data_IF_427715048045
#
_entry.id   IF_427715048045
#
_cell.length_a   1.000
_cell.length_b   1.000
_cell.length_c   1.000
_cell.angle_alpha   90.00
_cell.angle_beta   90.00
_cell.angle_gamma   90.00
#
_symmetry.space_group_name_H-M   'P 1'
#
loop_
_entity.id
_entity.type
_entity.pdbx_description
1 polymer ?
#
# COMPACT_ATOMS: atom_id res chain seq x y z
N UNK A 1 13.09 -12.34 -20.49
CA UNK A 1 13.97 -11.86 -19.37
C UNK A 1 12.68 -10.77 -18.64
N UNK A 2 12.54 -10.93 -17.41
CA UNK A 2 11.53 -9.62 -16.69
C UNK A 2 12.21 -8.45 -17.28
N UNK A 3 11.46 -7.30 -17.44
CA UNK A 3 11.57 -6.38 -18.04
C UNK A 3 11.63 -5.41 -15.96
N UNK A 4 12.79 -5.16 -15.92
CA UNK A 4 12.84 -3.98 -14.39
C UNK A 4 12.00 -2.60 -14.55
N UNK A 5 12.31 -2.60 -15.52
CA UNK A 5 11.78 -1.03 -15.57
C UNK A 5 10.07 -0.94 -15.89
N UNK A 6 9.54 -1.27 -16.40
CA UNK A 6 8.43 -2.00 -16.19
C UNK A 6 7.54 -1.91 -15.31
N UNK A 7 8.34 -2.80 -14.47
CA UNK A 7 8.04 -3.47 -12.92
C UNK A 7 7.78 -2.05 -11.82
N UNK A 8 9.19 -1.79 -12.40
CA UNK A 8 9.13 -0.59 -11.07
C UNK A 8 8.51 0.77 -11.43
N UNK A 9 8.12 0.82 -12.41
CA UNK A 9 6.99 1.82 -13.21
C UNK A 9 5.85 1.38 -12.24
N UNK A 10 5.18 0.61 -12.40
CA UNK A 10 4.07 -0.20 -11.70
C UNK A 10 4.14 -0.01 -10.23
N UNK A 11 5.30 -0.35 -9.25
CA UNK A 11 5.60 -0.29 -8.15
C UNK A 11 5.32 1.40 -8.01
N UNK A 12 5.67 2.14 -8.08
CA UNK A 12 5.59 3.56 -8.18
C UNK A 12 4.26 4.33 -8.52
N UNK A 13 3.40 3.34 -9.30
CA UNK A 13 1.96 3.67 -9.93
C UNK A 13 0.84 3.19 -8.43
N UNK A 14 1.28 1.81 -8.05
CA UNK A 14 1.01 1.72 -6.96
C UNK A 14 0.65 2.01 -5.86
N UNK A 15 2.20 2.74 -5.02
CA UNK A 15 2.33 3.44 -4.24
C UNK A 15 1.76 4.98 -4.43
N UNK A 16 1.43 5.48 -5.72
CA UNK A 16 0.75 6.94 -5.84
C UNK A 16 -0.75 6.88 -5.63
N UNK A 17 -1.17 5.05 -5.76
CA UNK A 17 -2.60 5.00 -6.17
C UNK A 17 -2.45 4.71 -4.44
N UNK A 18 -2.15 4.24 -3.41
CA UNK A 18 -1.95 3.91 -2.31
C UNK A 18 -2.07 5.51 -1.55
N UNK A 19 -1.46 6.37 -2.24
CA UNK A 19 -1.21 7.80 -1.40
C UNK A 19 -2.71 8.31 -1.73
N UNK A 20 -3.10 8.80 -3.26
CA UNK A 20 -4.37 9.06 -3.63
C UNK A 20 -6.07 8.68 -2.78
N UNK A 21 -6.12 7.28 -1.97
CA UNK A 21 -6.65 6.53 -1.12
C UNK A 21 -6.68 7.73 -0.25
N UNK A 22 -6.17 8.69 0.27
CA UNK A 22 -6.78 9.92 1.55
C UNK A 22 -7.64 10.58 0.62
N UNK A 23 -7.24 11.07 -0.63
CA UNK A 23 -8.44 12.04 -1.19
C UNK A 23 -9.73 10.86 -1.82
N UNK A 24 -9.46 9.58 -1.51
CA UNK A 24 -10.80 8.98 -2.64
C UNK A 24 -11.32 8.41 -1.58
N UNK A 25 -11.39 8.50 0.35
CA UNK A 25 -12.26 7.77 0.81
C UNK A 25 -11.73 5.95 0.74
N UNK A 26 -10.53 5.56 0.44
CA UNK A 26 -10.04 4.43 0.30
C UNK A 26 -10.45 3.56 -1.60
N UNK A 27 -11.00 4.47 -2.02
CA UNK A 27 -10.91 3.62 -3.66
C UNK A 27 -9.93 3.60 -4.19
N UNK A 28 -9.39 3.94 -4.59
CA UNK A 28 -7.40 4.01 -4.76
C UNK A 28 -6.80 2.53 -4.26
N UNK A 29 -6.95 2.64 -2.81
CA UNK A 29 -6.26 1.49 -2.83
C UNK A 29 -6.62 -0.06 -2.83
N UNK A 30 -8.01 -0.07 -3.30
CA UNK A 30 -8.09 -0.87 -4.45
C UNK A 30 -8.07 -1.58 -5.25
N UNK A 31 -7.74 -0.54 -6.57
CA UNK A 31 -7.09 -0.41 -7.30
C UNK A 31 -5.52 -0.56 -7.05
N UNK A 32 -5.03 -0.29 -6.47
CA UNK A 32 -3.31 -0.20 -6.17
C UNK A 32 -3.23 -1.90 -5.62
N UNK A 33 -4.29 -2.65 -4.93
CA UNK A 33 -4.06 -4.07 -4.68
C UNK A 33 -4.14 -4.66 -6.06
N UNK A 34 -5.20 -4.33 -6.81
CA UNK A 34 -5.52 -5.54 -7.84
C UNK A 34 -4.27 -5.26 -8.87
N UNK A 35 -3.87 -4.15 -9.24
CA UNK A 35 -2.29 -4.27 -9.81
C UNK A 35 -1.09 -4.51 -9.61
N UNK A 36 -1.12 -4.93 -8.07
CA UNK A 36 0.09 -5.22 -7.31
C UNK A 36 -0.23 -7.13 -7.52
N UNK A 37 -1.50 -7.37 -7.46
CA UNK A 37 -1.64 -8.95 -7.64
C UNK A 37 -1.64 -9.33 -9.34
N UNK A 38 -2.12 -8.57 -10.30
CA UNK A 38 -2.30 -9.15 -11.67
C UNK A 38 -0.50 -8.88 -12.09
N UNK A 39 0.50 -7.85 -11.57
CA UNK A 39 1.48 -7.39 -12.35
C UNK A 39 2.29 -8.53 -11.71
N UNK A 40 2.61 -8.72 -10.59
CA UNK A 40 3.59 -9.16 -9.30
C UNK A 40 4.52 -10.22 -10.06
N UNK A 41 3.56 -10.71 -11.36
CA UNK A 41 4.12 -12.22 -11.90
C UNK A 41 5.29 -11.44 -12.73
N UNK A 42 5.48 -10.33 -13.40
CA UNK A 42 6.24 -9.41 -13.95
C UNK A 42 7.37 -9.01 -13.00
N UNK A 43 7.46 -8.82 -11.86
CA UNK A 43 8.52 -8.70 -10.81
C UNK A 43 8.93 -10.20 -10.37
N UNK A 44 8.77 -11.13 -10.59
CA UNK A 44 9.29 -12.24 -10.23
C UNK A 44 10.72 -12.55 -10.12
N UNK A 45 11.47 -12.84 -8.99
CA UNK A 45 12.85 -13.22 -9.62
C UNK A 45 13.65 -11.75 -9.63
N UNK A 46 13.28 -10.64 -9.18
CA UNK A 46 13.16 -9.13 -9.23
C UNK A 46 13.27 -8.59 -7.62
N UNK A 47 14.13 -7.71 -7.40
CA UNK A 47 13.80 -7.10 -6.21
C UNK A 47 12.55 -6.06 -5.74
N UNK A 48 11.82 -5.78 -6.99
CA UNK A 48 10.94 -5.52 -7.22
C UNK A 48 9.61 -6.50 -6.45
N UNK A 49 9.61 -7.83 -6.50
CA UNK A 49 8.83 -8.18 -6.17
C UNK A 49 8.24 -8.19 -4.51
N UNK A 50 9.74 -7.83 -3.66
CA UNK A 50 9.59 -7.32 -2.10
C UNK A 50 8.56 -5.82 -2.29
N UNK A 51 8.76 -5.40 -3.32
CA UNK A 51 7.84 -4.22 -2.59
C UNK A 51 6.29 -4.09 -3.18
N UNK A 52 6.07 -5.28 -4.32
CA UNK A 52 4.65 -5.87 -4.71
C UNK A 52 4.02 -6.54 -3.35
N UNK A 53 4.88 -7.12 -2.84
CA UNK A 53 4.19 -7.97 -1.75
C UNK A 53 4.38 -6.88 0.22
N UNK A 54 5.40 -5.64 -0.33
CA UNK A 54 4.55 -4.82 0.80
C UNK A 54 3.58 -4.20 0.61
N UNK A 55 3.23 -3.77 -0.72
CA UNK A 55 1.83 -2.74 -1.08
C UNK A 55 1.09 -3.63 -0.95
N UNK A 56 0.86 -5.29 -0.95
CA UNK A 56 -0.51 -6.21 -0.65
C UNK A 56 -0.97 -5.89 0.74
N UNK A 57 0.40 -6.16 1.47
CA UNK A 57 0.25 -6.55 2.97
C UNK A 57 0.09 -5.26 3.91
N UNK A 58 0.24 -4.20 3.25
CA UNK A 58 -0.37 -2.94 3.43
C UNK A 58 -1.46 -2.71 3.78
N UNK A 59 -2.22 -3.32 2.33
CA UNK A 59 -3.56 -3.10 1.52
C UNK A 59 -3.92 -4.08 2.88
N UNK A 60 -3.84 -4.71 3.45
CA UNK A 60 -4.46 -6.13 4.15
C UNK A 60 -4.64 -5.77 5.51
N UNK A 61 -3.38 -5.11 6.03
CA UNK A 61 -3.59 -4.62 7.29
C UNK A 61 -4.35 -3.15 7.10
N UNK A 62 -4.34 -2.32 6.59
CA UNK A 62 -5.32 -1.40 6.59
C UNK A 62 -6.66 -2.03 6.72
N UNK A 63 -6.78 -2.85 5.79
CA UNK A 63 -8.63 -3.35 5.50
C UNK A 63 -9.22 -4.10 6.75
N UNK A 64 -8.04 -4.47 7.84
CA UNK A 64 -8.04 -5.28 8.90
C UNK A 64 -8.49 -3.89 10.01
N UNK A 65 -7.15 -2.59 9.84
CA UNK A 65 -7.52 -1.24 11.08
C UNK A 65 -8.69 -1.18 10.77
N UNK A 66 -9.05 -0.71 9.53
CA UNK A 66 -10.32 -0.30 9.04
C UNK A 66 -11.64 -0.76 9.47
N UNK A 67 -12.19 -2.09 9.07
CA UNK A 67 -13.04 -2.87 10.10
C UNK A 67 -12.93 -2.60 11.14
N UNK A 68 -11.61 -3.11 12.24
CA UNK A 68 -11.42 -3.16 13.55
C UNK A 68 -12.08 -1.62 14.03
N UNK A 69 -11.46 -0.24 13.66
CA UNK A 69 -11.57 0.88 13.81
C UNK A 69 -13.06 1.32 13.60
N UNK A 70 -13.82 1.02 12.75
CA UNK A 70 -14.92 1.16 12.21
C UNK A 70 -16.13 0.62 13.49
N UNK A 71 -16.07 -0.89 13.57
CA UNK A 71 -16.55 -1.40 14.33
C UNK A 71 -16.28 -1.15 15.98
N UNK A 72 -15.71 -0.47 16.19
CA UNK A 72 -15.35 -0.21 17.30
C UNK A 72 -15.90 0.97 17.94
N UNK A 73 -15.92 2.06 16.88
CA UNK A 73 -16.63 3.36 17.05
C UNK A 73 -17.96 3.60 17.94
N UNK A 74 -18.89 2.54 17.88
CA UNK A 74 -19.90 2.02 18.48
C UNK A 74 -19.73 2.37 20.53
N UNK A 75 -18.41 1.77 20.33
CA UNK A 75 -17.70 1.43 21.88
C UNK A 75 -17.55 3.13 22.21
N UNK A 76 -17.95 4.10 22.43
CA UNK A 76 -18.00 5.36 23.14
C UNK A 76 -16.58 6.18 22.13
N UNK A 77 -16.93 6.32 20.68
CA UNK A 77 -15.99 6.47 20.20
C UNK A 77 -14.41 5.88 20.17
N UNK A 78 -14.07 5.16 20.56
CA UNK A 78 -12.56 4.55 20.78
C UNK A 78 -12.29 4.14 18.96
N UNK A 79 -13.56 3.77 18.56
CA UNK A 79 -12.73 3.71 16.51
C UNK A 79 -11.98 4.82 16.30
N UNK A 80 -12.33 6.38 16.59
CA UNK A 80 -11.82 7.12 15.53
C UNK A 80 -10.49 7.07 16.65
N UNK A 81 -10.15 7.06 17.60
CA UNK A 81 -8.32 7.16 17.79
C UNK A 81 -7.74 5.66 17.04
N UNK A 82 -8.62 4.68 16.93
CA UNK A 82 -8.05 3.37 15.82
C UNK A 82 -7.70 3.76 14.23
N UNK A 83 -8.77 4.42 13.72
CA UNK A 83 -9.13 4.68 12.39
C UNK A 83 -7.67 5.88 12.69
N UNK A 84 -7.45 6.65 13.12
CA UNK A 84 -6.61 8.01 13.15
C UNK A 84 -5.13 6.95 13.00
N UNK A 85 -5.02 5.78 14.36
CA UNK A 85 -3.80 5.24 14.37
C UNK A 85 -3.69 4.35 12.60
N UNK A 86 -4.45 3.98 12.31
CA UNK A 86 -4.62 3.60 11.15
C UNK A 86 -3.87 3.93 9.59
N UNK A 87 -4.53 5.04 9.78
CA UNK A 87 -4.30 6.18 8.81
C UNK A 87 -3.00 6.46 8.72
N UNK A 88 -2.27 6.92 9.91
CA UNK A 88 -0.80 7.35 10.20
C UNK A 88 0.31 6.16 9.81
N UNK A 89 -0.28 5.41 10.74
CA UNK A 89 0.69 3.54 10.10
C UNK A 89 0.41 3.54 8.10
N UNK A 90 -0.76 4.16 7.60
CA UNK A 90 -0.80 3.82 6.27
C UNK A 90 0.27 5.13 5.51
N UNK A 91 0.46 6.34 5.87
CA UNK A 91 1.20 7.11 5.62
C UNK A 91 2.56 6.58 6.10
N UNK A 92 2.77 6.43 7.34
CA UNK A 92 4.32 5.47 7.42
C UNK A 92 4.76 4.70 6.15
N UNK A 93 3.91 3.07 6.41
CA UNK A 93 4.27 2.55 5.37
C UNK A 93 4.32 2.51 4.04
N UNK A 94 3.34 3.69 3.46
CA UNK A 94 3.50 4.27 2.18
C UNK A 94 5.12 5.05 2.03
N UNK A 95 5.31 6.01 2.72
CA UNK A 95 6.67 6.55 2.42
C UNK A 95 7.92 5.70 3.07
N UNK A 96 7.70 4.85 3.52
CA UNK A 96 9.04 3.71 4.03
C UNK A 96 9.15 3.22 2.67
N UNK A 97 8.12 2.37 2.14
CA UNK A 97 8.64 1.68 1.11
C UNK A 97 8.73 2.13 -0.25
N UNK A 98 8.22 3.66 -0.54
CA UNK A 98 8.30 4.23 -1.84
C UNK A 98 9.96 4.90 -1.21
N UNK A 99 10.27 5.41 -0.28
CA UNK A 99 11.50 5.49 0.04
C UNK A 99 12.49 5.05 -0.04
N UNK A 100 12.20 3.62 0.09
CA UNK A 100 13.26 2.33 -0.30
C UNK A 100 13.32 1.65 -2.02
N UNK A 101 11.98 2.15 -2.32
CA UNK A 101 11.87 1.89 -3.84
C UNK A 101 13.00 3.05 -4.71
N UNK A 102 13.37 4.07 -4.51
CA UNK A 102 13.78 5.27 -4.56
C UNK A 102 14.96 4.92 -4.68
N UNK A 103 15.36 4.75 -2.97
CA UNK A 103 16.83 4.14 -2.36
C UNK A 103 18.08 2.96 -3.67
N UNK A 104 17.03 2.05 -3.49
CA UNK A 104 17.15 0.72 -4.00
C UNK A 104 17.44 1.11 -6.09
N UNK A 105 16.55 2.08 -6.62
CA UNK A 105 16.66 2.41 -8.40
C UNK A 105 17.68 3.14 -8.34
N UNK A 106 19.12 3.50 -7.06
CA UNK A 106 19.81 4.68 -7.44
C UNK A 106 21.19 3.94 -7.31
N UNK A 107 21.01 2.36 -7.07
CA UNK A 107 22.14 1.32 -7.02
C UNK A 107 21.97 0.77 -8.34
#
# INVERSE_FOLDING_TARGET
MANPNGARNLAHLVYALQAAAFLTGGLTLFIGIIVSYVKRDVARGTWIDSHFRWQIETFWWNLLGVIIGTGTTFLLGLGYIVLLLVALWLIYRIAKGWLRLFAEESL
#
